data_IF_754232705639
#
_entry.id   IF_754232705639
#
_cell.length_a   1.000
_cell.length_b   1.000
_cell.length_c   1.000
_cell.angle_alpha   90.00
_cell.angle_beta   90.00
_cell.angle_gamma   90.00
#
_symmetry.space_group_name_H-M   'P 1'
#
loop_
_entity.id
_entity.type
_entity.pdbx_description
1 polymer ?
#
# COMPACT_ATOMS: atom_id res chain seq x y z
N UNK A 1 -5.98 -8.94 -6.24
CA UNK A 1 -6.43 -10.24 -5.98
C UNK A 1 -7.75 -10.34 -5.16
N UNK A 2 -8.24 -11.59 -4.68
CA UNK A 2 -9.86 -12.19 -4.75
C UNK A 2 -9.23 -12.98 -3.29
N UNK A 3 -10.21 -13.16 -2.47
CA UNK A 3 -10.17 -13.86 -1.22
C UNK A 3 -11.74 -14.42 -1.32
N UNK A 4 -12.00 -15.58 -1.31
CA UNK A 4 -13.38 -16.59 -0.46
C UNK A 4 -14.41 -16.47 -2.02
N UNK A 5 -13.64 -16.14 -2.90
CA UNK A 5 -14.86 -16.05 -4.32
C UNK A 5 -15.54 -14.53 -3.81
N UNK A 6 -15.00 -13.85 -3.06
CA UNK A 6 -15.46 -12.09 -3.27
C UNK A 6 -15.34 -11.39 -4.52
N UNK A 7 -16.17 -10.63 -4.92
CA UNK A 7 -16.25 -10.01 -6.20
C UNK A 7 -15.38 -8.51 -6.24
N UNK A 8 -15.47 -8.01 -4.93
CA UNK A 8 -14.58 -7.15 -5.21
C UNK A 8 -12.83 -7.65 -4.80
N UNK A 9 -12.13 -6.66 -5.49
CA UNK A 9 -10.70 -6.80 -4.96
C UNK A 9 -10.41 -6.65 -3.98
N UNK A 10 -9.53 -7.80 -3.05
CA UNK A 10 -9.09 -7.16 -2.35
C UNK A 10 -7.89 -6.43 -1.87
N UNK A 11 -6.91 -6.70 -3.34
CA UNK A 11 -5.55 -6.01 -3.30
C UNK A 11 -5.69 -5.62 -5.20
N UNK A 12 -5.71 -4.78 -4.95
CA UNK A 12 -5.81 -4.01 -6.74
C UNK A 12 -5.08 -2.77 -6.78
N UNK A 13 -4.39 -2.71 -7.50
CA UNK A 13 -3.34 -1.56 -7.86
C UNK A 13 -1.66 -2.21 -8.94
N UNK A 14 -1.55 -0.95 -9.55
CA UNK A 14 0.37 -1.39 -10.44
C UNK A 14 1.07 -2.24 -10.21
N UNK A 15 1.82 -3.48 -10.59
CA UNK A 15 1.92 -4.37 -10.13
C UNK A 15 3.87 -4.00 -9.58
N UNK A 16 4.23 -3.03 -10.35
CA UNK A 16 5.33 -2.05 -9.61
C UNK A 16 5.39 -1.78 -8.32
N UNK A 17 4.25 -0.85 -8.15
CA UNK A 17 4.03 -0.33 -6.83
C UNK A 17 3.55 -1.15 -5.55
N UNK A 18 2.78 -2.23 -5.78
CA UNK A 18 2.69 -3.11 -5.30
C UNK A 18 3.44 -3.73 -4.22
N UNK A 19 4.86 -3.48 -4.73
CA UNK A 19 6.14 -4.10 -3.98
C UNK A 19 6.96 -3.16 -4.12
N UNK A 20 6.44 -1.90 -3.52
CA UNK A 20 7.55 -0.70 -3.41
C UNK A 20 8.14 -0.33 -4.17
N UNK A 21 8.00 -0.50 -5.40
CA UNK A 21 8.67 0.42 -6.66
C UNK A 21 7.36 1.30 -7.03
N UNK A 22 7.94 2.22 -6.32
CA UNK A 22 6.94 3.52 -6.86
C UNK A 22 7.65 4.22 -7.77
N UNK A 23 6.86 4.98 -8.71
CA UNK A 23 7.00 5.77 -9.65
C UNK A 23 8.17 5.16 -10.84
N UNK A 24 8.11 3.97 -10.57
CA UNK A 24 8.97 3.37 -11.81
C UNK A 24 10.52 3.42 -11.58
N UNK A 25 10.69 4.04 -10.33
CA UNK A 25 11.97 4.03 -10.19
C UNK A 25 12.64 3.04 -9.21
N UNK A 26 13.75 2.11 -10.22
CA UNK A 26 14.19 0.89 -9.69
C UNK A 26 15.33 1.39 -8.48
N UNK A 27 15.00 1.14 -7.16
CA UNK A 27 15.64 1.15 -6.39
C UNK A 27 15.64 -0.52 -5.85
N UNK A 28 17.05 -0.56 -4.79
CA UNK A 28 17.31 -1.57 -4.28
C UNK A 28 16.42 -1.15 -2.87
N UNK A 29 15.80 -2.14 -2.10
CA UNK A 29 15.44 -2.41 -0.59
C UNK A 29 15.38 -3.82 -0.11
N UNK A 30 15.17 -3.44 1.50
CA UNK A 30 14.72 -4.62 2.00
C UNK A 30 13.97 -4.34 3.20
N UNK A 31 12.84 -4.90 4.02
CA UNK A 31 12.19 -4.83 5.09
C UNK A 31 11.21 -6.35 5.57
N UNK A 32 11.20 -6.06 6.49
CA UNK A 32 10.95 -7.54 7.12
C UNK A 32 9.63 -8.11 6.28
N UNK A 33 8.66 -6.98 5.35
CA UNK A 33 7.75 -7.39 4.38
C UNK A 33 7.77 -7.82 3.50
N UNK A 34 8.54 -6.76 2.98
CA UNK A 34 9.35 -6.60 1.33
C UNK A 34 10.50 -6.52 1.11
N UNK A 35 11.08 -7.46 -0.20
CA UNK A 35 12.32 -7.39 -0.47
C UNK A 35 12.86 -6.93 -2.15
N UNK A 36 13.30 -6.30 -2.50
CA UNK A 36 13.66 -5.42 -3.72
C UNK A 36 14.49 -5.61 -3.96
N UNK A 37 15.18 -6.51 -4.86
CA UNK A 37 16.30 -6.82 -6.04
C UNK A 37 15.90 -6.80 -7.25
N UNK A 38 16.38 -7.63 -8.32
CA UNK A 38 16.18 -8.61 -9.48
C UNK A 38 14.98 -8.63 -9.58
N UNK A 39 14.22 -9.75 -8.48
CA UNK A 39 12.90 -9.60 -8.29
C UNK A 39 12.14 -8.96 -7.69
N UNK A 40 11.01 -9.12 -7.21
CA UNK A 40 9.85 -8.47 -6.54
C UNK A 40 9.60 -9.79 -4.95
N UNK A 41 9.65 -9.62 -4.28
CA UNK A 41 9.52 -10.80 -3.31
C UNK A 41 8.92 -9.42 -1.89
N UNK A 42 7.68 -10.53 -1.61
CA UNK A 42 6.43 -10.49 -0.20
C UNK A 42 6.27 -11.25 0.45
N UNK A 43 6.59 -11.14 1.71
CA UNK A 43 6.39 -12.13 3.00
C UNK A 43 5.57 -11.93 3.84
N UNK A 44 4.20 -11.11 3.47
CA UNK A 44 3.00 -10.92 4.36
C UNK A 44 2.44 -11.87 4.54
N UNK A 45 1.84 -12.27 5.26
CA UNK A 45 0.66 -13.64 5.30
C UNK A 45 -0.47 -13.19 4.68
N UNK A 46 -1.17 -14.18 3.65
CA UNK A 46 -2.21 -13.64 3.39
C UNK A 46 -3.20 -14.97 3.25
N UNK A 47 -3.75 -15.03 4.85
CA UNK A 47 -4.68 -16.38 4.84
C UNK A 47 -6.21 -15.87 3.77
N UNK A 48 -6.67 -17.50 3.59
CA UNK A 48 -7.72 -17.49 3.27
C UNK A 48 -8.69 -18.86 3.30
N UNK A 49 -10.00 -18.48 3.51
CA UNK A 49 -10.84 -19.94 3.80
C UNK A 49 -10.99 -20.92 3.18
N UNK A 50 -11.44 -20.67 1.74
CA UNK A 50 -12.09 -21.33 0.82
C UNK A 50 -11.00 -21.59 -0.33
N UNK A 51 -10.48 -19.92 -0.92
CA UNK A 51 -10.04 -19.65 -2.51
C UNK A 51 -9.67 -17.85 -2.32
N UNK A 52 -7.70 -18.23 -2.96
CA UNK A 52 -6.93 -17.32 -3.02
C UNK A 52 -7.52 -17.21 -4.88
N UNK A 53 -7.84 -16.20 -5.18
CA UNK A 53 -7.53 -15.87 -6.73
C UNK A 53 -6.56 -14.64 -6.79
N UNK A 54 -5.31 -15.05 -7.91
CA UNK A 54 -4.42 -14.09 -8.32
C UNK A 54 -4.30 -13.56 -9.91
N UNK A 55 -4.81 -12.17 -10.26
CA UNK A 55 -4.97 -12.00 -11.35
C UNK A 55 -3.81 -11.18 -11.67
N UNK A 56 -3.42 -11.01 -12.93
CA UNK A 56 -2.05 -10.24 -13.48
C UNK A 56 -2.71 -10.05 -14.71
N UNK A 57 -3.00 -8.44 -15.01
CA UNK A 57 -3.25 -7.96 -16.55
C UNK A 57 -1.95 -6.97 -16.88
N UNK A 58 -1.53 -7.67 -17.85
CA UNK A 58 -0.54 -6.94 -18.90
C UNK A 58 -1.59 -5.63 -19.32
N UNK A 59 -1.31 -4.47 -19.39
CA UNK A 59 -1.56 -3.05 -20.05
C UNK A 59 -0.83 -2.45 -20.76
N UNK A 60 0.15 -3.23 -21.24
CA UNK A 60 1.10 -2.56 -22.20
C UNK A 60 0.82 -2.77 -23.85
N UNK A 61 1.45 -2.81 -24.66
CA UNK A 61 1.09 -3.10 -26.01
C UNK A 61 2.39 -3.99 -26.18
N UNK A 62 3.06 -4.59 -25.42
CA UNK A 62 4.59 -5.41 -25.77
C UNK A 62 3.85 -6.88 -25.02
N UNK A 63 4.62 -7.60 -25.19
CA UNK A 63 4.64 -8.82 -24.93
C UNK A 63 5.52 -9.15 -23.71
N UNK A 64 5.38 -9.47 -22.47
CA UNK A 64 6.20 -9.85 -21.37
C UNK A 64 6.31 -11.60 -20.78
N UNK A 65 7.73 -11.17 -20.88
CA UNK A 65 7.99 -12.45 -19.81
C UNK A 65 8.04 -12.42 -18.72
N UNK A 66 6.72 -13.07 -17.67
CA UNK A 66 6.39 -13.41 -16.58
C UNK A 66 6.85 -14.23 -15.75
N UNK A 67 7.49 -14.33 -15.16
CA UNK A 67 8.29 -15.33 -13.98
C UNK A 67 8.01 -15.02 -12.86
N UNK A 68 6.75 -15.88 -12.19
CA UNK A 68 6.39 -15.98 -10.67
C UNK A 68 6.48 -16.61 -9.74
N UNK A 69 6.35 -17.11 -8.42
CA UNK A 69 6.47 -18.34 -7.51
C UNK A 69 5.34 -17.57 -6.68
N UNK A 70 4.77 -18.60 -6.13
CA UNK A 70 3.35 -18.19 -5.22
C UNK A 70 3.58 -19.27 -4.15
N UNK A 71 4.49 -19.04 -3.36
CA UNK A 71 4.21 -20.80 -1.93
C UNK A 71 2.84 -20.28 -0.96
N UNK A 72 2.76 -21.34 -0.68
CA UNK A 72 1.57 -21.18 -0.13
C UNK A 72 1.19 -22.23 0.78
N UNK A 73 0.66 -22.64 2.00
CA UNK A 73 0.57 -23.67 3.33
C UNK A 73 -1.02 -24.30 3.50
N UNK A 74 -0.89 -25.26 2.77
CA UNK A 74 -2.46 -25.88 3.13
C UNK A 74 -2.64 -25.86 4.64
N UNK A 75 -3.51 -25.49 5.01
CA UNK A 75 -3.97 -25.97 6.88
C UNK A 75 -5.01 -26.69 6.71
N UNK A 76 -4.99 -27.74 7.42
CA UNK A 76 -6.72 -28.30 7.87
C UNK A 76 -8.15 -27.49 8.37
N UNK A 77 -7.75 -26.03 8.62
CA UNK A 77 -8.72 -25.18 9.63
C UNK A 77 -7.59 -23.64 9.06
N UNK A 78 -8.22 -22.80 9.18
CA UNK A 78 -7.35 -21.29 9.52
C UNK A 78 -7.65 -20.83 10.92
N UNK A 79 -7.03 -20.19 11.48
CA UNK A 79 -7.90 -19.43 13.04
C UNK A 79 -8.71 -18.61 12.98
N UNK A 80 -9.72 -19.01 13.68
CA UNK A 80 -11.16 -17.91 13.97
C UNK A 80 -10.98 -16.57 14.12
N UNK A 81 -10.00 -15.85 14.56
CA UNK A 81 -9.65 -14.37 14.13
C UNK A 81 -8.86 -14.07 13.39
N UNK A 82 -8.49 -14.85 12.37
CA UNK A 82 -7.31 -14.48 10.54
C UNK A 82 -8.14 -13.38 10.06
N UNK A 83 -7.32 -12.19 9.97
CA UNK A 83 -7.72 -11.37 9.50
C UNK A 83 -7.33 -11.71 7.32
N UNK A 84 -7.93 -10.88 6.38
CA UNK A 84 -7.48 -10.80 4.65
C UNK A 84 -6.96 -9.96 5.02
N UNK A 85 -5.66 -10.09 4.26
CA UNK A 85 -5.18 -8.94 3.48
C UNK A 85 -5.41 -8.12 2.85
N UNK A 86 -5.29 -6.65 2.65
CA UNK A 86 -6.27 -6.02 1.67
C UNK A 86 -5.08 -4.91 1.32
N UNK A 87 -4.79 -4.35 0.13
CA UNK A 87 -4.58 -3.05 -0.45
C UNK A 87 -4.92 -1.90 -1.10
N UNK A 88 -4.96 -1.01 -0.88
CA UNK A 88 -5.43 0.69 -1.38
C UNK A 88 -4.23 1.01 -2.41
N UNK A 89 -4.98 1.40 -3.35
CA UNK A 89 -3.66 1.83 -4.42
C UNK A 89 -4.58 3.24 -5.22
N UNK A 90 -3.42 4.25 -4.93
CA UNK A 90 -4.06 5.55 -5.20
C UNK A 90 -3.39 6.55 -5.93
N UNK A 91 -3.45 7.37 -6.51
CA UNK A 91 -2.50 8.37 -7.66
C UNK A 91 -3.48 9.48 -7.35
N UNK A 92 -2.22 10.70 -6.98
CA UNK A 92 -3.25 12.23 -7.43
C UNK A 92 -1.93 13.33 -7.68
N UNK A 93 -2.41 13.51 -9.30
CA UNK A 93 -1.36 14.65 -9.88
C UNK A 93 -1.06 15.98 -9.27
N UNK A 94 -2.06 16.39 -8.92
CA UNK A 94 -1.64 17.84 -8.70
C UNK A 94 -2.83 17.00 -6.99
N UNK A 95 -2.20 17.78 -5.62
CA UNK A 95 -2.60 18.07 -4.50
C UNK A 95 -3.51 19.65 -4.60
N UNK A 96 -4.18 19.89 -4.16
CA UNK A 96 -4.77 20.64 -3.71
C UNK A 96 -5.03 21.47 -2.48
N UNK A 97 -4.25 22.62 -2.03
CA UNK A 97 -4.30 22.99 -0.97
C UNK A 97 -5.57 23.23 0.08
N UNK A 98 -5.01 22.74 1.38
CA UNK A 98 -6.10 23.06 2.79
C UNK A 98 -6.75 21.30 2.33
N UNK A 99 -6.69 20.38 1.55
CA UNK A 99 -7.32 18.96 1.51
C UNK A 99 -6.07 18.21 1.68
N UNK A 100 -6.18 17.22 2.51
CA UNK A 100 -5.32 15.60 2.53
C UNK A 100 -5.37 15.17 1.69
N UNK A 101 -4.34 14.81 1.49
CA UNK A 101 -4.11 13.79 0.43
C UNK A 101 -4.39 12.58 1.07
N UNK A 102 -5.44 11.37 0.67
CA UNK A 102 -5.87 10.46 1.39
C UNK A 102 -5.09 9.40 1.12
N UNK A 103 -4.50 8.58 1.97
CA UNK A 103 -3.62 7.36 1.95
C UNK A 103 -4.33 5.97 1.76
N UNK A 104 -5.41 6.23 2.79
CA UNK A 104 -6.43 4.96 2.74
C UNK A 104 -7.92 5.29 3.21
N UNK A 105 -8.66 5.18 2.30
CA UNK A 105 -9.98 5.71 2.62
C UNK A 105 -10.98 5.31 3.69
N UNK A 106 -12.30 5.18 4.18
CA UNK A 106 -12.75 4.89 4.82
C UNK A 106 -13.00 3.67 4.95
N UNK A 107 -12.47 2.23 5.56
CA UNK A 107 -13.12 1.10 5.77
C UNK A 107 -13.85 0.49 7.25
N UNK A 108 -14.74 0.52 6.85
CA UNK A 108 -15.54 -0.57 7.83
C UNK A 108 -15.63 -1.99 8.36
N UNK A 109 -15.02 -2.16 9.34
CA UNK A 109 -15.00 -3.20 10.01
C UNK A 109 -13.46 -3.31 11.70
N UNK A 110 -13.35 -3.99 11.93
CA UNK A 110 -12.17 -4.68 12.71
C UNK A 110 -10.80 -5.27 11.81
N UNK A 111 -9.79 -4.24 11.68
CA UNK A 111 -8.82 -4.52 11.41
C UNK A 111 -7.41 -4.11 11.85
N UNK A 112 -6.17 -4.21 11.14
CA UNK A 112 -4.85 -3.55 11.49
C UNK A 112 -4.30 -2.87 10.62
N UNK A 113 -4.01 -1.55 10.29
CA UNK A 113 -3.11 -1.28 9.50
C UNK A 113 -1.84 -1.30 9.58
N UNK A 114 -1.27 -2.03 8.50
CA UNK A 114 0.45 -2.70 8.64
C UNK A 114 1.40 -1.37 7.66
N UNK A 115 0.85 -0.86 7.09
CA UNK A 115 1.95 0.28 6.32
C UNK A 115 1.40 1.34 5.27
N UNK A 116 2.45 1.77 4.72
CA UNK A 116 2.29 2.68 3.23
C UNK A 116 3.10 2.51 2.78
N UNK A 117 3.44 2.84 1.52
CA UNK A 117 4.20 3.48 0.79
C UNK A 117 4.30 4.27 -0.52
N UNK A 118 5.04 5.68 -0.21
CA UNK A 118 4.17 6.39 -0.36
C UNK A 118 5.29 7.19 -1.53
N UNK A 119 5.39 7.43 -2.94
CA UNK A 119 6.13 8.10 -3.57
C UNK A 119 5.52 9.35 -3.93
N UNK A 120 6.44 10.59 -3.90
CA UNK A 120 6.41 11.61 -4.09
C UNK A 120 6.90 12.31 -5.58
N UNK A 121 6.21 12.93 -6.21
CA UNK A 121 7.15 13.93 -7.08
C UNK A 121 6.57 15.02 -7.17
N UNK A 122 7.57 15.96 -6.76
CA UNK A 122 7.52 17.58 -5.98
C UNK A 122 7.24 18.11 -7.25
N UNK A 123 6.50 19.14 -7.59
CA UNK A 123 6.81 20.39 -8.67
C UNK A 123 7.65 21.05 -8.96
N UNK A 124 7.93 21.17 -10.18
CA UNK A 124 9.44 22.03 -10.43
C UNK A 124 9.18 23.43 -9.99
N UNK A 125 8.21 23.84 -9.77
CA UNK A 125 8.01 25.48 -9.46
C UNK A 125 8.90 25.20 -7.94
N UNK A 126 8.57 24.53 -6.76
CA UNK A 126 8.66 24.16 -5.60
C UNK A 126 9.85 23.09 -5.45
N UNK A 127 10.77 23.06 -6.20
CA UNK A 127 11.58 22.07 -6.03
C UNK A 127 13.07 22.39 -4.92
N UNK A 128 12.88 23.77 -4.51
CA UNK A 128 13.71 24.06 -3.56
C UNK A 128 13.40 24.32 -2.27
N UNK A 129 12.02 23.86 -2.11
CA UNK A 129 10.86 23.63 -1.13
C UNK A 129 10.69 22.46 -0.34
N UNK A 130 10.85 22.14 1.25
CA UNK A 130 10.66 21.40 1.54
C UNK A 130 9.28 20.90 1.26
N UNK A 131 8.52 19.53 0.66
CA UNK A 131 7.83 18.83 1.00
C UNK A 131 6.68 18.40 2.20
N UNK A 132 7.74 18.18 2.83
CA UNK A 132 7.07 16.82 4.12
C UNK A 132 6.75 17.75 5.35
N UNK A 133 6.30 19.25 5.23
CA UNK A 133 5.88 19.49 6.44
C UNK A 133 4.30 18.88 6.35
N UNK A 134 3.83 18.46 5.99
CA UNK A 134 2.41 18.02 6.27
C UNK A 134 1.60 17.17 6.88
N UNK A 135 1.32 16.84 7.56
CA UNK A 135 0.73 16.20 9.02
C UNK A 135 -0.19 14.97 8.18
N UNK A 136 0.37 13.61 9.17
CA UNK A 136 -0.64 12.89 8.39
C UNK A 136 -1.51 12.44 9.91
N UNK A 137 -3.06 12.37 9.25
CA UNK A 137 -4.19 12.20 10.01
C UNK A 137 -4.91 11.25 10.35
N UNK A 138 -5.11 10.19 11.21
CA UNK A 138 -6.23 8.93 11.73
C UNK A 138 -7.55 9.15 12.14
N UNK A 139 -8.37 8.72 11.38
CA UNK A 139 -9.39 8.69 12.40
C UNK A 139 -9.80 7.34 12.36
N UNK A 140 -10.16 7.29 13.28
CA UNK A 140 -10.31 5.54 14.17
C UNK A 140 -12.22 5.57 14.51
N UNK A 141 -12.87 4.83 14.52
CA UNK A 141 -14.39 4.60 15.08
C UNK A 141 -15.49 5.64 15.23
N UNK A 142 -14.92 6.23 13.82
CA UNK A 142 -16.12 7.18 13.19
C UNK A 142 -15.31 8.35 13.85
N UNK A 143 -14.56 8.82 14.17
CA UNK A 143 -13.98 10.22 14.76
C UNK A 143 -14.10 11.12 13.57
N UNK A 144 -14.82 11.89 13.32
CA UNK A 144 -15.03 13.26 12.27
C UNK A 144 -14.75 14.50 12.05
N UNK A 145 -14.88 14.92 13.73
CA UNK A 145 -14.78 16.43 14.15
C UNK A 145 -12.89 16.57 13.91
N UNK A 146 -12.30 15.83 14.62
CA UNK A 146 -10.69 15.70 14.67
C UNK A 146 -10.31 14.38 14.92
N UNK A 147 -9.32 14.43 14.06
CA UNK A 147 -8.31 13.11 14.03
C UNK A 147 -7.82 12.63 15.38
N UNK A 148 -7.71 11.15 15.16
CA UNK A 148 -7.51 9.93 16.87
C UNK A 148 -6.22 10.32 16.90
N UNK A 149 -5.37 9.99 15.73
CA UNK A 149 -3.78 10.14 15.53
C UNK A 149 -3.43 11.46 14.63
N UNK A 150 -2.67 12.16 15.28
CA UNK A 150 -1.94 13.33 14.10
C UNK A 150 0.11 13.29 13.98
N UNK A 151 0.03 12.98 13.43
CA UNK A 151 1.85 13.30 13.36
C UNK A 151 2.51 14.43 13.15
N UNK A 152 3.76 15.07 12.99
CA UNK A 152 3.80 16.37 12.70
C UNK A 152 4.55 16.71 11.55
N UNK A 153 4.70 15.59 10.66
CA UNK A 153 5.30 15.72 9.51
C UNK A 153 4.94 14.58 8.52
N UNK A 154 5.34 14.74 7.75
CA UNK A 154 5.26 13.42 6.59
C UNK A 154 6.49 12.34 6.85
N UNK A 155 7.75 13.11 6.96
CA UNK A 155 8.97 13.09 7.20
C UNK A 155 9.26 11.97 8.80
N UNK A 156 8.71 12.84 9.97
CA UNK A 156 8.30 12.09 10.83
C UNK A 156 7.47 10.81 11.03
N UNK A 157 6.12 11.27 10.09
CA UNK A 157 5.75 9.68 9.83
C UNK A 157 6.14 8.30 9.77
N UNK A 158 7.52 8.57 8.88
CA UNK A 158 8.54 7.37 8.70
C UNK A 158 8.92 7.28 9.91
N UNK A 159 9.42 8.27 10.30
CA UNK A 159 10.61 7.80 11.23
C UNK A 159 12.00 9.04 10.91
N UNK A 160 11.72 9.75 9.89
CA UNK A 160 12.93 10.40 9.85
C UNK A 160 12.83 11.67 10.53
N UNK A 161 13.56 12.77 10.05
CA UNK A 161 13.54 14.34 11.16
C UNK A 161 15.14 15.17 10.21
N UNK A 162 14.46 16.68 10.28
CA UNK A 162 15.60 17.20 9.87
C UNK A 162 15.98 17.47 8.30
N UNK A 163 15.01 17.36 7.91
CA UNK A 163 15.03 17.55 6.16
C UNK A 163 15.06 18.46 5.72
#
# INVERSE_FOLDING_TARGET
>A
MYWDNAKKLAVSGPFAEFFGNSLGIFKLFETQLFAKARSYNRFIPMPYKSSGRIEIVNQSSEILMFHYKVNFLKVPKQDDDMLYFHSHWRRELNTELEKDFEILPYVEGSSRYIGTHIGVIGNKLYEKIWFGEGEIKVNINGDDEFPTLVSTGTEDYIGSGWE
#
